data_IF_920056138806
#
_entry.id   IF_920056138806
#
_cell.length_a   1.000
_cell.length_b   1.000
_cell.length_c   1.000
_cell.angle_alpha   90.00
_cell.angle_beta   90.00
_cell.angle_gamma   90.00
#
_symmetry.space_group_name_H-M   'P 1'
#
loop_
_entity.id
_entity.type
_entity.pdbx_description
1 polymer ?
#
# COMPACT_ATOMS: atom_id res chain seq x y z
N UNK A 1 7.88 39.91 18.80
CA UNK A 1 7.31 38.27 19.74
C UNK A 1 6.61 37.89 18.50
N UNK A 2 8.11 36.56 18.53
CA UNK A 2 8.82 35.55 17.27
C UNK A 2 7.43 34.81 16.53
N UNK A 3 7.52 34.86 15.22
CA UNK A 3 6.49 33.75 14.60
C UNK A 3 6.20 32.63 15.46
N UNK A 4 5.06 32.36 14.74
CA UNK A 4 4.32 31.06 14.69
C UNK A 4 4.31 30.85 13.16
N UNK A 5 5.54 29.59 12.92
CA UNK A 5 5.68 28.77 12.08
C UNK A 5 4.92 27.98 12.26
N UNK A 6 3.20 28.32 11.01
CA UNK A 6 2.83 27.10 10.71
C UNK A 6 3.76 26.20 9.89
N UNK A 7 4.45 25.34 10.39
CA UNK A 7 5.48 24.25 9.83
C UNK A 7 4.90 23.12 10.38
N UNK A 8 3.02 22.65 9.95
CA UNK A 8 2.49 22.03 9.57
C UNK A 8 1.85 21.93 8.36
N UNK A 9 2.30 21.41 7.62
CA UNK A 9 2.05 21.56 6.03
C UNK A 9 1.82 20.50 5.86
N UNK A 10 0.56 20.05 6.32
CA UNK A 10 -0.53 18.71 5.84
C UNK A 10 0.00 18.31 5.76
N UNK A 11 0.84 17.26 5.86
CA UNK A 11 1.13 15.89 5.10
C UNK A 11 -0.24 15.38 4.91
N UNK A 12 -0.35 15.05 3.18
CA UNK A 12 -1.98 14.54 2.63
C UNK A 12 -1.80 13.28 3.46
N UNK A 13 -3.05 12.71 3.78
CA UNK A 13 -3.44 11.84 4.55
C UNK A 13 -2.61 10.28 3.35
N UNK A 14 -1.84 9.94 4.02
CA UNK A 14 -1.46 8.31 3.77
C UNK A 14 -1.59 7.31 4.13
N UNK A 15 -2.55 6.52 3.86
CA UNK A 15 -3.15 5.36 4.00
C UNK A 15 -2.88 3.88 3.52
N UNK A 16 -2.26 3.50 4.00
CA UNK A 16 -1.69 2.01 3.85
C UNK A 16 -2.23 0.65 4.74
N UNK A 17 -3.39 -0.35 4.20
CA UNK A 17 -4.17 -1.70 4.65
C UNK A 17 -2.77 -2.67 4.11
N UNK A 18 -2.66 -3.74 5.07
CA UNK A 18 -2.13 -4.81 4.75
C UNK A 18 -3.50 -5.68 4.65
N UNK A 19 -3.72 -7.12 3.61
CA UNK A 19 -4.18 -7.97 3.61
C UNK A 19 -3.35 -9.07 3.23
N UNK A 20 -4.33 -10.46 3.30
CA UNK A 20 -3.67 -11.56 3.06
C UNK A 20 -4.39 -11.80 1.88
N UNK A 21 -4.37 -12.40 0.23
CA UNK A 21 -5.43 -12.98 -0.69
C UNK A 21 -4.66 -14.46 -0.50
N UNK A 22 -5.99 -15.49 -0.65
CA UNK A 22 -5.83 -16.66 -1.11
C UNK A 22 -5.45 -16.14 -2.95
N UNK A 23 -4.89 -17.50 -3.05
CA UNK A 23 -4.31 -17.29 -4.62
C UNK A 23 -4.96 -18.52 -5.02
N UNK A 24 -6.10 -18.34 -6.39
CA UNK A 24 -6.31 -19.82 -7.00
C UNK A 24 -6.15 -20.74 -7.18
N UNK A 25 -4.67 -20.83 -7.11
CA UNK A 25 -3.42 -21.76 -7.35
C UNK A 25 -2.30 -21.34 -6.73
N UNK A 26 -1.79 -22.34 -5.60
CA UNK A 26 -0.43 -22.08 -5.65
C UNK A 26 -0.79 -20.96 -3.95
N UNK A 27 0.51 -20.29 -3.24
CA UNK A 27 0.78 -20.07 -1.85
C UNK A 27 -0.32 -18.80 -2.31
N UNK A 28 -0.35 -18.44 -1.03
CA UNK A 28 -1.29 -16.50 -0.70
C UNK A 28 -0.59 -15.37 -0.84
N UNK A 29 -1.39 -14.48 -1.31
CA UNK A 29 -0.16 -13.19 -1.57
C UNK A 29 -0.41 -12.08 -0.27
N UNK A 30 0.51 -11.80 0.18
CA UNK A 30 0.68 -10.58 0.63
C UNK A 30 0.50 -9.54 -0.15
N UNK A 31 -0.50 -8.87 0.67
CA UNK A 31 -1.38 -7.37 -0.16
C UNK A 31 -0.67 -6.40 0.46
N UNK A 32 -0.15 -5.50 -0.16
CA UNK A 32 -0.68 -3.74 0.64
C UNK A 32 -1.44 -3.10 0.13
N UNK A 33 -2.80 -2.47 0.13
CA UNK A 33 -3.18 -0.92 -0.46
C UNK A 33 -2.93 0.19 -0.18
N UNK A 34 -2.60 1.05 -1.06
CA UNK A 34 -1.98 2.51 -0.93
C UNK A 34 -2.82 3.39 -1.36
N UNK A 35 -3.16 4.40 -0.46
CA UNK A 35 -4.11 5.81 -1.10
C UNK A 35 -3.01 6.71 -0.42
N UNK A 36 -3.00 7.57 -0.98
CA UNK A 36 -2.33 8.89 -0.83
C UNK A 36 -3.45 9.92 -0.91
N UNK A 37 -3.20 11.52 -0.08
CA UNK A 37 -3.98 12.25 -0.26
C UNK A 37 -3.72 12.84 -1.90
N UNK A 38 -4.91 13.41 -2.22
CA UNK A 38 -4.85 14.10 -3.30
C UNK A 38 -3.62 14.63 -4.02
N UNK A 39 -3.23 15.49 -3.30
CA UNK A 39 -1.91 16.28 -3.84
C UNK A 39 -0.83 15.65 -4.31
N UNK A 40 -0.28 14.38 -3.42
CA UNK A 40 0.62 13.43 -3.67
C UNK A 40 -0.01 12.37 -5.03
N UNK A 41 -1.41 12.35 -5.21
CA UNK A 41 -1.70 11.09 -5.83
C UNK A 41 -0.62 11.10 -7.59
N UNK A 42 -0.20 12.15 -7.74
CA UNK A 42 -0.12 12.19 -9.35
C UNK A 42 1.20 11.67 -9.61
N UNK A 43 2.37 12.18 -8.63
CA UNK A 43 3.09 12.02 -8.36
C UNK A 43 3.35 10.60 -7.79
N UNK A 44 2.61 9.96 -6.84
CA UNK A 44 3.34 8.56 -6.72
C UNK A 44 2.85 7.61 -8.47
N UNK A 45 1.84 8.33 -8.47
CA UNK A 45 0.54 7.54 -9.76
C UNK A 45 2.08 6.88 -11.46
N UNK A 46 3.21 8.54 -11.07
CA UNK A 46 4.01 8.27 -11.77
C UNK A 46 5.28 7.60 -11.92
N UNK A 47 5.47 7.49 -10.52
CA UNK A 47 6.69 6.61 -9.70
C UNK A 47 6.44 5.30 -9.96
N UNK A 48 5.02 4.59 -9.67
CA UNK A 48 4.47 3.07 -9.88
C UNK A 48 4.37 3.03 -11.61
N UNK A 49 4.28 3.66 -12.14
CA UNK A 49 4.04 3.46 -13.54
C UNK A 49 5.76 3.17 -13.95
N UNK A 50 6.20 3.77 -13.68
CA UNK A 50 7.77 4.28 -13.91
C UNK A 50 8.72 2.55 -13.07
N UNK A 51 8.12 2.25 -12.18
CA UNK A 51 8.29 0.68 -11.97
C UNK A 51 7.99 -0.01 -12.38
N UNK A 52 6.68 0.08 -13.25
CA UNK A 52 6.60 -1.11 -13.80
C UNK A 52 5.44 -1.67 -13.96
N UNK A 53 4.24 -0.80 -12.74
CA UNK A 53 2.56 -0.93 -12.50
C UNK A 53 1.64 -1.05 -13.23
N UNK A 54 0.19 -2.25 -13.51
CA UNK A 54 -0.01 -1.56 -14.67
C UNK A 54 -1.52 -1.55 -14.08
N UNK A 55 -2.57 -1.72 -14.42
CA UNK A 55 -4.19 -1.72 -13.92
C UNK A 55 -3.90 -3.11 -13.74
N UNK A 56 -4.87 -3.01 -12.42
CA UNK A 56 -5.71 -3.88 -11.46
C UNK A 56 -5.91 -4.69 -12.23
N UNK A 57 -5.86 -5.48 -13.10
CA UNK A 57 -6.76 -6.17 -13.88
C UNK A 57 -5.66 -8.37 -13.95
N UNK A 58 -6.00 -8.81 -13.29
CA UNK A 58 -5.44 -10.13 -13.19
C UNK A 58 -4.71 -10.40 -12.31
N UNK A 59 -3.36 -10.77 -12.52
CA UNK A 59 -2.06 -11.00 -11.16
C UNK A 59 -1.21 -10.12 -11.97
N UNK A 60 -0.65 -9.18 -10.38
CA UNK A 60 -0.06 -8.45 -10.22
C UNK A 60 1.35 -8.63 -11.00
N UNK A 61 1.98 -7.53 -12.40
CA UNK A 61 3.52 -7.41 -13.02
C UNK A 61 4.65 -7.51 -11.95
N UNK A 62 5.87 -8.34 -12.01
CA UNK A 62 6.89 -8.44 -11.84
C UNK A 62 7.16 -6.81 -11.82
N UNK A 63 7.85 -5.87 -10.70
CA UNK A 63 7.89 -4.73 -10.73
C UNK A 63 9.46 -4.47 -10.29
N UNK A 64 10.12 -3.52 -10.52
CA UNK A 64 11.83 -2.75 -9.77
C UNK A 64 10.93 -2.16 -8.65
N UNK A 65 9.94 -2.52 -7.73
CA UNK A 65 9.22 -1.61 -6.53
C UNK A 65 10.27 -2.87 -5.06
N UNK A 66 10.25 -2.48 -4.58
CA UNK A 66 10.54 -2.80 -3.15
C UNK A 66 10.10 -2.73 -1.90
N UNK A 67 9.51 -3.73 -0.93
CA UNK A 67 8.39 -3.52 0.23
C UNK A 67 9.38 -3.38 1.24
N UNK A 68 9.77 -2.76 2.08
CA UNK A 68 11.03 -2.80 3.24
C UNK A 68 9.78 -3.14 4.52
N UNK A 69 10.23 -3.78 5.34
CA UNK A 69 9.85 -4.52 6.42
C UNK A 69 11.02 -4.30 7.80
N UNK A 70 10.63 -3.70 8.75
CA UNK A 70 11.21 -3.43 9.89
C UNK A 70 10.83 -4.39 11.20
N UNK A 71 10.76 -5.80 11.55
CA UNK A 71 10.38 -6.69 12.59
C UNK A 71 8.78 -6.31 12.05
N UNK A 72 8.13 -6.33 13.27
CA UNK A 72 6.05 -6.45 12.53
C UNK A 72 6.31 -4.86 11.59
N UNK A 73 6.76 -3.89 11.28
CA UNK A 73 6.53 -2.27 10.61
C UNK A 73 6.61 -2.71 9.34
N UNK A 74 5.47 -2.61 8.45
CA UNK A 74 5.77 -1.85 7.06
C UNK A 74 6.23 -0.03 7.13
N UNK A 75 7.42 -0.53 6.49
CA UNK A 75 8.79 0.63 7.07
C UNK A 75 8.34 2.07 5.90
N UNK A 76 8.86 1.31 4.55
CA UNK A 76 8.17 2.21 2.94
C UNK A 76 8.48 0.97 1.70
N UNK A 77 8.13 1.67 1.10
CA UNK A 77 7.82 1.20 -0.38
C UNK A 77 8.72 2.41 -1.08
N UNK A 78 9.70 1.83 -1.92
CA UNK A 78 10.30 2.15 -2.59
C UNK A 78 10.72 1.98 -4.15
N UNK A 79 10.37 2.75 -5.11
CA UNK A 79 9.79 2.76 -6.18
C UNK A 79 11.31 3.65 -7.13
N UNK A 80 10.74 3.09 -8.19
CA UNK A 80 11.85 3.67 -9.67
C UNK A 80 13.12 3.07 -9.04
N UNK A 81 13.58 2.16 -8.87
CA UNK A 81 14.63 1.06 -8.87
C UNK A 81 15.64 1.63 -7.32
N UNK A 82 14.74 2.24 -6.36
CA UNK A 82 15.55 2.85 -5.10
C UNK A 82 15.55 4.54 -5.30
N UNK A 83 14.96 5.00 -5.92
CA UNK A 83 15.03 6.91 -6.29
C UNK A 83 14.03 7.25 -5.26
N UNK A 84 12.77 6.69 -5.46
CA UNK A 84 11.65 7.47 -4.93
C UNK A 84 11.07 6.54 -2.87
N UNK A 85 11.15 7.02 -2.03
CA UNK A 85 10.65 6.49 -0.77
C UNK A 85 8.88 7.05 -0.27
N UNK A 86 8.37 6.25 -0.52
CA UNK A 86 7.21 6.44 0.58
C UNK A 86 7.29 5.69 1.77
N UNK A 87 6.60 6.65 2.54
CA UNK A 87 6.68 5.81 3.98
C UNK A 87 4.98 6.12 4.44
N UNK A 88 4.36 5.00 5.28
CA UNK A 88 3.15 5.31 5.54
C UNK A 88 2.99 6.32 6.60
N UNK A 89 2.09 7.19 7.09
CA UNK A 89 1.63 8.77 7.76
C UNK A 89 1.69 7.89 9.17
N UNK A 90 1.20 6.90 9.16
CA UNK A 90 0.96 6.12 11.00
C UNK A 90 1.89 4.88 10.89
N UNK A 91 1.76 4.44 11.70
CA UNK A 91 3.06 2.93 11.64
C UNK A 91 1.76 1.81 11.10
N UNK A 92 1.91 1.00 10.49
CA UNK A 92 1.62 -0.05 10.14
C UNK A 92 1.91 -1.29 10.41
N UNK A 93 1.48 -2.41 11.12
CA UNK A 93 1.79 -3.34 11.90
C UNK A 93 1.35 -4.59 10.96
N UNK A 94 2.38 -5.34 10.40
CA UNK A 94 1.57 -6.72 9.86
C UNK A 94 1.95 -7.68 10.53
N UNK A 95 0.90 -8.41 10.53
CA UNK A 95 0.18 -9.48 10.91
C UNK A 95 1.03 -10.62 11.10
N UNK A 96 1.41 -12.24 11.47
CA UNK A 96 2.36 -12.80 11.49
C UNK A 96 2.17 -13.50 10.18
N UNK A 97 0.75 -13.85 9.95
CA UNK A 97 0.35 -14.16 8.75
C UNK A 97 0.38 -13.60 7.42
N UNK A 98 0.74 -12.61 7.67
CA UNK A 98 0.92 -11.29 6.22
C UNK A 98 2.37 -11.66 6.00
N UNK A 99 3.52 -11.40 7.23
CA UNK A 99 4.83 -11.63 7.36
C UNK A 99 5.06 -13.07 6.59
N UNK A 100 4.09 -14.01 6.54
CA UNK A 100 4.44 -15.22 6.26
C UNK A 100 4.31 -15.67 4.63
N UNK A 101 3.29 -15.01 4.48
CA UNK A 101 2.95 -14.96 2.79
C UNK A 101 4.07 -14.09 1.83
N UNK A 102 4.15 -13.07 2.43
CA UNK A 102 5.15 -12.25 1.91
C UNK A 102 6.46 -12.58 2.13
N UNK A 103 7.04 -13.49 2.78
CA UNK A 103 7.83 -14.54 3.25
C UNK A 103 8.29 -15.64 2.29
N UNK A 104 6.89 -16.23 1.66
CA UNK A 104 7.28 -17.37 1.20
C UNK A 104 7.60 -17.16 -0.13
N UNK A 105 6.82 -16.10 -0.67
CA UNK A 105 7.06 -15.65 -2.01
C UNK A 105 8.29 -14.65 -2.39
N UNK A 106 8.88 -14.19 -0.88
CA UNK A 106 9.86 -12.93 -1.59
C UNK A 106 8.78 -11.87 -1.87
N UNK A 107 7.21 -11.65 -2.22
CA UNK A 107 7.31 -10.62 -2.90
C UNK A 107 5.58 -10.42 -2.23
N UNK A 108 5.72 -9.12 -2.17
CA UNK A 108 3.93 -8.28 -2.14
C UNK A 108 3.22 -7.70 -3.07
N UNK A 109 2.25 -8.23 -3.29
CA UNK A 109 1.20 -7.50 -4.29
C UNK A 109 0.92 -6.23 -3.88
N UNK A 110 1.47 -5.25 -4.23
CA UNK A 110 0.97 -3.76 -4.06
C UNK A 110 0.25 -3.39 -4.98
N UNK A 111 -1.17 -2.41 -4.07
CA UNK A 111 -1.88 -1.88 -4.93
C UNK A 111 -2.39 -0.33 -4.75
N UNK A 112 -2.03 0.23 -5.69
CA UNK A 112 -2.36 2.07 -5.42
C UNK A 112 -4.41 2.30 -5.98
N UNK A 113 -4.50 2.59 -5.29
CA UNK A 113 -5.82 3.36 -5.40
C UNK A 113 -5.75 4.80 -5.37
N UNK A 114 -6.44 5.56 -5.86
CA UNK A 114 -6.88 6.68 -5.88
C UNK A 114 -7.55 7.34 -4.42
N UNK A 115 -7.38 8.77 -4.50
CA UNK A 115 -7.73 9.20 -2.99
C UNK A 115 -9.40 9.30 -2.92
N UNK A 116 -9.81 8.84 -1.79
CA UNK A 116 -11.60 8.65 -1.43
C UNK A 116 -11.53 6.93 -1.76
N UNK A 117 -10.75 5.91 -2.43
CA UNK A 117 -10.77 5.06 -2.03
C UNK A 117 -11.74 4.20 -0.52
N UNK A 118 -10.84 5.03 0.29
CA UNK A 118 -11.30 4.39 1.65
C UNK A 118 -12.18 5.27 1.94
N UNK A 119 -13.63 4.86 2.31
CA UNK A 119 -14.56 5.50 2.58
C UNK A 119 -14.58 6.29 3.85
N UNK A 120 -14.88 7.49 3.93
CA UNK A 120 -15.22 8.67 4.82
C UNK A 120 -16.02 7.84 6.44
N UNK A 121 -15.25 7.86 7.67
CA UNK A 121 -15.68 7.24 8.44
C UNK A 121 -15.77 5.72 9.24
N UNK A 122 -15.00 4.74 7.80
CA UNK A 122 -14.45 3.54 7.40
C UNK A 122 -14.60 3.12 9.52
N UNK A 123 -13.45 3.78 10.08
CA UNK A 123 -13.41 3.19 10.95
C UNK A 123 -14.40 3.17 12.20
N UNK A 124 -15.44 3.54 11.92
CA UNK A 124 -16.79 4.39 12.67
C UNK A 124 -17.69 2.83 12.53
N UNK A 125 -17.17 2.00 11.45
CA UNK A 125 -18.48 0.89 11.11
C UNK A 125 -17.88 -0.01 12.14
N UNK A 126 -18.73 -1.03 12.17
CA UNK A 126 -18.53 -2.06 13.04
C UNK A 126 -17.64 -3.09 11.66
N UNK A 127 -16.98 -4.32 12.61
CA UNK A 127 -15.82 -5.17 11.58
C UNK A 127 -16.14 -5.48 10.59
N UNK A 128 -17.26 -6.34 10.22
CA UNK A 128 -17.61 -7.04 8.83
C UNK A 128 -18.34 -5.92 7.56
N UNK A 129 -18.96 -4.87 8.54
CA UNK A 129 -19.12 -3.52 7.64
C UNK A 129 -18.07 -2.86 7.32
N UNK A 130 -17.12 -2.60 7.48
CA UNK A 130 -15.86 -2.37 6.84
C UNK A 130 -15.17 -3.23 6.19
N UNK A 131 -14.83 -4.24 6.53
CA UNK A 131 -14.48 -5.13 5.37
C UNK A 131 -15.53 -5.19 3.95
N UNK A 132 -17.01 -5.09 4.26
CA UNK A 132 -17.64 -5.18 3.01
C UNK A 132 -17.55 -3.21 2.66
N UNK A 133 -17.96 -2.74 3.19
CA UNK A 133 -17.31 -1.38 2.58
C UNK A 133 -16.04 -1.07 1.88
N UNK A 134 -14.92 -1.32 2.43
CA UNK A 134 -13.38 -1.43 2.28
C UNK A 134 -13.74 -1.90 0.65
N UNK A 135 -14.03 -3.50 0.84
CA UNK A 135 -13.62 -4.47 -0.18
C UNK A 135 -14.77 -4.16 -1.72
N UNK A 136 -15.72 -3.91 -1.72
CA UNK A 136 -16.73 -2.89 -2.55
C UNK A 136 -16.20 -1.49 -3.17
N UNK A 137 -15.64 -0.43 -1.91
CA UNK A 137 -14.95 0.32 -2.96
C UNK A 137 -13.45 0.14 -4.02
N UNK A 138 -12.46 -0.80 -3.32
CA UNK A 138 -11.35 -1.06 -3.88
C UNK A 138 -12.34 -2.04 -5.39
N UNK A 139 -13.04 -2.98 -5.49
CA UNK A 139 -13.93 -3.27 -6.53
C UNK A 139 -14.11 -2.56 -7.44
N UNK A 140 -14.87 -1.49 -6.78
CA UNK A 140 -15.12 -0.35 -7.60
C UNK A 140 -13.87 0.35 -8.54
N UNK A 141 -13.19 1.03 -7.92
CA UNK A 141 -11.85 1.35 -7.98
C UNK A 141 -11.03 0.47 -8.98
N UNK A 142 -10.70 -0.46 -9.20
CA UNK A 142 -10.44 -1.85 -10.09
C UNK A 142 -11.34 -1.83 -11.19
N UNK A 143 -12.81 -1.90 -11.15
CA UNK A 143 -13.67 -1.47 -12.70
C UNK A 143 -13.64 -0.70 -13.30
N UNK A 144 -13.61 0.65 -12.95
CA UNK A 144 -13.10 1.95 -13.12
C UNK A 144 -11.84 2.10 -13.87
N UNK A 145 -10.85 0.96 -13.85
CA UNK A 145 -9.78 1.45 -14.46
C UNK A 145 -8.71 2.45 -13.20
N UNK A 146 -9.11 2.60 -12.33
CA UNK A 146 -8.41 3.54 -11.37
C UNK A 146 -7.77 3.00 -10.42
N UNK A 147 -7.73 1.82 -10.37
CA UNK A 147 -6.66 0.99 -9.22
C UNK A 147 -5.18 0.28 -10.15
N UNK A 148 -4.01 0.52 -9.91
CA UNK A 148 -2.59 0.32 -10.25
C UNK A 148 -2.12 -1.38 -9.22
N UNK A 149 -1.68 -2.20 -10.06
CA UNK A 149 -1.48 -3.53 -9.10
C UNK A 149 0.39 -3.83 -9.60
N UNK A 150 0.98 -4.03 -8.61
CA UNK A 150 2.46 -4.44 -8.96
C UNK A 150 3.02 -5.94 -8.03
N UNK A 151 3.78 -6.33 -8.28
CA UNK A 151 4.41 -7.29 -7.17
C UNK A 151 5.91 -6.71 -7.10
N UNK A 152 6.02 -6.47 -5.53
CA UNK A 152 7.08 -5.54 -5.87
C UNK A 152 7.88 -6.57 -4.63
N UNK A 153 9.51 -7.12 -4.51
CA UNK A 153 9.94 -7.23 -3.93
C UNK A 153 9.97 -7.55 -2.23
N UNK A 154 10.01 -8.54 -1.68
CA UNK A 154 10.38 -8.47 0.28
C UNK A 154 11.84 -7.80 0.32
N UNK A 155 11.78 -7.00 1.16
CA UNK A 155 13.28 -6.63 2.24
C UNK A 155 12.97 -6.63 3.53
N UNK A 156 12.96 -7.86 4.28
CA UNK A 156 13.33 -7.68 5.45
C UNK A 156 14.49 -7.27 6.31
N UNK A 157 14.26 -6.05 6.67
CA UNK A 157 15.91 -5.40 7.81
C UNK A 157 16.26 -6.26 8.84
N UNK A 158 17.22 -5.80 9.30
CA UNK A 158 17.25 -6.53 11.01
C UNK A 158 16.55 -5.72 11.77
N UNK A 159 15.64 -6.49 12.99
CA UNK A 159 14.87 -5.96 13.67
C UNK A 159 16.84 -5.03 14.90
N UNK A 160 16.37 -3.87 14.66
CA UNK A 160 17.35 -3.54 15.89
C UNK A 160 17.09 -3.13 17.20
N UNK A 161 17.85 -4.17 18.23
CA UNK A 161 17.86 -4.86 19.47
C UNK A 161 17.58 -3.94 20.58
#
# INVERSE_FOLDING_TARGET
MVGDGDDGAARAPMVWALAVREATDGLPFAEVIVEVGPRLHGELLENVVDSGFLLAAGDPPVTTAVVEVRGPLLARLVLVGGRQIWEPASPVVASPGWLAAAAERQEVAVIVVPPGTWPPGLMTLPPQERIDAFTRSLEEAREDGQALHGAARLDIGPVED
#
